data_IF_276338604544
#
_entry.id   IF_276338604544
#
_cell.length_a   1.000
_cell.length_b   1.000
_cell.length_c   1.000
_cell.angle_alpha   90.00
_cell.angle_beta   90.00
_cell.angle_gamma   90.00
#
_symmetry.space_group_name_H-M   'P 1'
#
loop_
_entity.id
_entity.type
_entity.pdbx_description
1 polymer ?
#
# COMPACT_ATOMS: atom_id res chain seq x y z
N UNK A 1 -5.60 19.46 -12.50
CA UNK A 1 -3.29 19.05 -12.52
C UNK A 1 -3.04 18.82 -10.76
N UNK A 2 -3.27 19.80 -9.71
CA UNK A 2 -2.57 19.74 -8.66
C UNK A 2 -2.71 18.08 -7.93
N UNK A 3 -4.14 17.22 -7.95
CA UNK A 3 -4.35 16.12 -7.69
C UNK A 3 -3.41 15.15 -7.71
N UNK A 4 -2.93 15.41 -9.29
CA UNK A 4 -2.11 14.02 -10.09
C UNK A 4 -0.44 13.90 -9.76
N UNK A 5 -0.53 15.29 -9.41
CA UNK A 5 1.17 15.60 -8.93
C UNK A 5 1.15 15.12 -7.49
N UNK A 6 0.08 15.59 -6.75
CA UNK A 6 0.51 14.77 -5.13
C UNK A 6 0.42 13.54 -5.32
N UNK A 7 -0.41 12.46 -5.93
CA UNK A 7 -0.19 11.17 -5.73
C UNK A 7 1.15 10.50 -6.38
N UNK A 8 1.71 11.24 -7.88
CA UNK A 8 2.92 10.85 -8.02
C UNK A 8 4.24 11.24 -7.08
N UNK A 9 3.95 12.55 -6.18
CA UNK A 9 4.45 12.55 -4.97
C UNK A 9 5.17 11.59 -3.75
N UNK A 10 3.84 11.04 -3.79
CA UNK A 10 3.37 9.96 -2.85
C UNK A 10 4.23 9.21 -3.20
N UNK A 11 3.82 8.55 -4.23
CA UNK A 11 4.38 6.97 -4.82
C UNK A 11 5.68 7.29 -5.01
N UNK A 12 6.55 8.23 -5.57
CA UNK A 12 7.81 8.22 -5.22
C UNK A 12 8.39 8.24 -3.99
N UNK A 13 8.19 9.01 -3.04
CA UNK A 13 8.44 8.77 -1.60
C UNK A 13 8.13 8.12 -0.99
N UNK A 14 7.06 7.31 -1.08
CA UNK A 14 6.58 6.22 -0.55
C UNK A 14 7.44 4.88 -1.50
N UNK A 15 7.32 4.89 -2.76
CA UNK A 15 9.07 3.97 -3.11
C UNK A 15 10.06 4.02 -2.55
N UNK A 16 10.69 5.22 -2.55
CA UNK A 16 12.18 5.42 -2.04
C UNK A 16 12.08 4.71 -0.48
N UNK A 17 10.95 5.36 0.20
CA UNK A 17 11.37 4.91 1.27
C UNK A 17 10.93 3.21 1.80
N UNK A 18 9.93 2.91 0.90
CA UNK A 18 10.27 1.10 0.76
C UNK A 18 11.34 0.30 0.34
N UNK A 19 12.16 1.62 -0.39
CA UNK A 19 13.62 0.48 -1.08
C UNK A 19 14.90 0.67 -0.20
N UNK A 20 14.48 2.10 0.71
CA UNK A 20 15.40 2.00 1.50
C UNK A 20 15.36 1.06 2.80
N UNK A 21 14.25 1.08 3.22
CA UNK A 21 13.68 -0.06 4.49
C UNK A 21 13.94 -1.54 3.89
N UNK A 22 13.19 -1.83 2.58
CA UNK A 22 13.92 -3.45 2.15
C UNK A 22 15.29 -3.57 1.81
N UNK A 23 15.88 -2.75 1.26
CA UNK A 23 17.46 -2.78 1.38
C UNK A 23 18.35 -3.06 2.61
N UNK A 24 17.52 -2.41 3.58
CA UNK A 24 18.21 -2.31 4.66
C UNK A 24 17.89 -3.84 5.53
N UNK A 25 16.48 -4.40 5.52
CA UNK A 25 16.52 -5.18 5.98
C UNK A 25 17.03 -6.63 5.06
N UNK A 26 17.35 -6.79 3.94
CA UNK A 26 17.77 -7.23 2.94
C UNK A 26 19.59 -7.66 3.40
N UNK A 27 20.05 -6.32 3.79
CA UNK A 27 21.57 -6.19 3.78
C UNK A 27 21.49 -7.37 5.44
N UNK A 28 20.60 -6.48 6.53
CA UNK A 28 20.62 -7.34 7.74
C UNK A 28 20.62 -8.48 8.07
N UNK A 29 19.72 -9.55 6.61
CA UNK A 29 19.17 -10.78 6.25
C UNK A 29 20.56 -11.37 6.38
N UNK A 30 21.95 -11.07 6.07
CA UNK A 30 22.66 -12.03 5.06
C UNK A 30 23.81 -11.56 6.28
N UNK A 31 23.58 -10.81 7.03
CA UNK A 31 24.57 -10.26 8.20
C UNK A 31 25.07 -11.75 9.30
N UNK A 32 25.97 -11.61 9.86
CA UNK A 32 25.96 -13.12 11.20
C UNK A 32 25.43 -12.54 12.43
N UNK A 33 24.20 -11.41 12.49
CA UNK A 33 23.78 -11.66 13.55
C UNK A 33 22.75 -12.83 14.13
N UNK A 34 23.13 -13.56 15.13
CA UNK A 34 22.80 -14.48 15.89
C UNK A 34 21.11 -13.93 16.39
N UNK A 35 20.85 -12.70 16.59
CA UNK A 35 19.19 -12.32 17.31
C UNK A 35 18.61 -12.74 15.90
N UNK A 36 19.11 -12.81 14.46
CA UNK A 36 17.68 -13.34 13.81
C UNK A 36 18.50 -15.07 13.52
N UNK A 37 18.10 -15.29 14.13
CA UNK A 37 17.95 -16.78 14.01
C UNK A 37 17.21 -17.59 15.11
N UNK A 38 16.84 -16.45 16.03
CA UNK A 38 15.13 -16.58 16.79
C UNK A 38 14.25 -17.18 15.72
N UNK A 39 13.06 -17.96 16.29
CA UNK A 39 11.99 -17.86 15.97
C UNK A 39 11.01 -16.66 15.68
N UNK A 40 10.28 -16.54 15.06
CA UNK A 40 9.34 -15.61 15.17
C UNK A 40 8.21 -16.09 16.27
N UNK A 41 7.43 -15.29 17.31
CA UNK A 41 6.73 -16.11 17.66
C UNK A 41 5.04 -16.26 16.58
N UNK A 42 5.43 -15.38 15.78
CA UNK A 42 3.56 -15.63 15.26
C UNK A 42 3.58 -16.66 14.07
N UNK A 43 4.93 -16.80 13.54
CA UNK A 43 5.30 -17.33 12.04
C UNK A 43 5.74 -18.51 12.47
N UNK A 44 6.87 -19.34 13.52
CA UNK A 44 7.29 -19.97 14.03
C UNK A 44 8.92 -20.24 12.94
N UNK A 45 9.04 -19.23 11.85
CA UNK A 45 9.79 -19.38 11.25
C UNK A 45 11.39 -18.45 11.81
N UNK A 46 12.44 -18.54 11.19
CA UNK A 46 13.58 -17.67 12.00
C UNK A 46 13.36 -16.49 11.14
N UNK A 47 13.52 -15.32 12.08
CA UNK A 47 13.61 -13.87 12.09
C UNK A 47 14.27 -13.55 10.54
N UNK A 48 15.53 -14.12 10.40
CA UNK A 48 16.00 -14.10 9.05
C UNK A 48 15.42 -14.04 7.81
N UNK A 49 14.69 -15.01 7.47
CA UNK A 49 13.56 -15.67 6.62
C UNK A 49 12.53 -14.35 6.21
N UNK A 50 11.76 -14.53 7.53
CA UNK A 50 10.86 -13.28 7.61
C UNK A 50 11.18 -12.08 7.10
N UNK A 51 12.53 -11.62 7.51
CA UNK A 51 13.38 -10.30 7.03
C UNK A 51 13.78 -10.46 5.29
N UNK A 52 14.05 -11.11 5.13
CA UNK A 52 14.40 -11.48 3.31
C UNK A 52 13.49 -11.67 2.69
N UNK A 53 12.02 -12.04 2.60
CA UNK A 53 10.94 -12.08 2.04
C UNK A 53 10.42 -10.76 2.52
N UNK A 54 10.26 -10.05 3.38
CA UNK A 54 9.43 -8.68 3.59
C UNK A 54 10.34 -8.08 2.92
N UNK A 55 11.83 -7.53 2.75
CA UNK A 55 12.56 -6.88 2.58
C UNK A 55 12.68 -7.08 0.87
N UNK A 56 12.11 -8.25 0.34
CA UNK A 56 12.15 -8.49 -1.42
C UNK A 56 10.25 -7.75 -1.86
N UNK A 57 9.59 -7.63 -1.03
CA UNK A 57 8.61 -7.60 -1.08
C UNK A 57 8.54 -6.15 -0.89
N UNK A 58 9.19 -5.33 0.18
CA UNK A 58 8.75 -3.98 -0.51
C UNK A 58 10.21 -3.48 -1.33
N UNK A 59 11.24 -4.18 -1.74
CA UNK A 59 11.93 -3.65 -3.22
C UNK A 59 11.19 -4.18 -4.18
N UNK A 60 10.17 -4.86 -4.43
CA UNK A 60 9.50 -5.25 -5.73
C UNK A 60 8.01 -3.97 -5.46
N UNK A 61 7.65 -3.73 -4.47
CA UNK A 61 6.52 -2.81 -4.02
C UNK A 61 7.66 -1.31 -4.51
N UNK A 62 8.52 -1.46 -4.07
CA UNK A 62 9.33 0.58 -4.76
C UNK A 62 9.60 0.02 -6.13
N UNK A 63 9.87 -0.73 -6.51
CA UNK A 63 10.00 -1.21 -7.92
C UNK A 63 8.69 -0.71 -8.99
N UNK A 64 7.90 -1.44 -8.06
CA UNK A 64 6.36 -0.95 -8.91
C UNK A 64 5.97 0.77 -8.54
N UNK A 65 6.21 1.31 -7.80
CA UNK A 65 6.32 2.80 -7.61
C UNK A 65 6.94 3.90 -7.98
N UNK A 66 7.81 3.36 -8.32
CA UNK A 66 9.59 4.45 -9.09
C UNK A 66 8.74 4.16 -10.28
N UNK A 67 8.75 2.85 -11.32
CA UNK A 67 8.93 2.60 -12.29
C UNK A 67 7.73 2.52 -13.32
N UNK A 68 6.57 2.65 -12.83
CA UNK A 68 5.34 1.60 -13.43
C UNK A 68 4.58 2.59 -13.12
N UNK A 69 3.79 3.16 -14.24
CA UNK A 69 2.86 4.13 -14.67
C UNK A 69 1.44 4.16 -14.15
N UNK A 70 1.20 2.36 -13.81
CA UNK A 70 -0.28 1.87 -13.18
C UNK A 70 -0.40 2.31 -11.67
N UNK A 71 -0.31 3.74 -11.38
CA UNK A 71 -0.85 4.54 -10.18
C UNK A 71 -2.01 4.14 -9.25
N UNK A 72 -2.62 3.45 -9.73
CA UNK A 72 -3.68 3.08 -8.75
C UNK A 72 -3.66 1.18 -8.27
N UNK A 73 -2.41 0.61 -9.35
CA UNK A 73 -1.58 -1.00 -8.98
C UNK A 73 -0.24 -0.52 -7.61
N UNK A 74 0.26 0.44 -7.40
CA UNK A 74 0.94 0.43 -6.50
C UNK A 74 0.11 1.33 -5.45
N UNK A 75 -0.42 2.01 -5.66
CA UNK A 75 -1.66 2.46 -4.50
C UNK A 75 -1.58 1.38 -3.56
N UNK A 76 -2.69 0.55 -4.85
CA UNK A 76 -3.15 -0.81 -3.87
C UNK A 76 -2.17 -1.44 -3.45
N UNK A 77 -0.93 -1.88 -3.97
CA UNK A 77 0.29 -2.47 -3.33
C UNK A 77 0.54 -1.96 -2.13
N UNK A 78 0.72 -0.53 -2.04
CA UNK A 78 1.23 0.07 -0.84
C UNK A 78 0.05 0.10 0.66
N UNK A 79 -1.50 0.39 -0.08
CA UNK A 79 -2.36 0.11 1.28
C UNK A 79 -2.08 -1.45 1.60
N UNK A 80 -1.90 -2.47 0.76
CA UNK A 80 -2.29 -3.64 0.98
C UNK A 80 -0.63 -4.21 1.90
N UNK A 81 0.43 -3.88 1.62
CA UNK A 81 1.54 -3.70 2.15
C UNK A 81 1.27 -2.90 4.25
N UNK A 82 1.38 -2.12 4.04
CA UNK A 82 0.74 -1.67 5.18
C UNK A 82 -0.27 -2.41 5.87
N UNK A 83 -1.11 -2.55 5.38
CA UNK A 83 -2.06 -2.78 6.87
C UNK A 83 -1.45 -4.47 6.67
N UNK A 84 -0.96 -5.31 6.49
CA UNK A 84 -0.08 -6.11 6.71
C UNK A 84 0.85 -5.95 7.67
N UNK A 85 1.77 -5.07 8.09
CA UNK A 85 2.38 -4.77 8.90
C UNK A 85 1.72 -4.20 9.91
N UNK A 86 0.30 -3.41 9.84
CA UNK A 86 -0.20 -3.21 11.14
C UNK A 86 -0.77 -4.37 11.76
N UNK A 87 -1.64 -5.41 10.90
CA UNK A 87 -1.95 -7.08 11.57
C UNK A 87 -0.77 -7.25 11.99
N UNK A 88 0.57 -7.68 11.91
CA UNK A 88 1.47 -8.27 12.07
C UNK A 88 1.89 -7.48 13.49
N UNK A 89 1.75 -6.09 13.88
CA UNK A 89 2.17 -5.63 15.11
C UNK A 89 1.06 -6.12 15.73
N UNK A 90 0.04 -5.61 15.22
CA UNK A 90 -1.64 -6.00 16.35
C UNK A 90 -0.87 -7.56 16.81
N UNK A 91 -0.90 -8.55 15.73
CA UNK A 91 -0.61 -9.88 16.39
C UNK A 91 0.34 -9.93 17.86
N UNK A 92 1.89 -9.17 17.68
CA UNK A 92 2.93 -9.11 18.52
C UNK A 92 2.19 -8.81 19.56
N UNK A 93 1.53 -7.55 19.42
CA UNK A 93 0.89 -6.60 21.06
C UNK A 93 -0.08 -7.70 21.87
N UNK A 94 -0.66 -8.77 20.67
CA UNK A 94 -2.03 -9.26 21.68
C UNK A 94 -1.32 -10.57 22.17
N UNK A 95 -0.18 -11.61 21.99
CA UNK A 95 0.85 -12.18 22.27
C UNK A 95 1.61 -11.36 23.10
N UNK A 96 1.35 -10.36 23.84
CA UNK A 96 2.30 -9.60 24.80
C UNK A 96 3.85 -9.74 24.89
N UNK A 97 4.30 -9.63 23.07
CA UNK A 97 5.67 -9.25 23.05
C UNK A 97 6.30 -7.94 22.52
N UNK A 98 6.55 -7.57 23.50
CA UNK A 98 6.94 -6.06 23.85
C UNK A 98 8.50 -5.70 23.49
N UNK A 99 8.66 -6.43 22.76
CA UNK A 99 10.71 -6.34 22.39
C UNK A 99 10.26 -5.28 21.53
N UNK A 100 10.98 -3.99 21.22
CA UNK A 100 11.36 -3.91 19.71
C UNK A 100 11.62 -4.45 19.09
N UNK A 101 10.82 -3.77 17.72
CA UNK A 101 10.76 -4.42 16.04
C UNK A 101 12.56 -4.55 15.66
N UNK A 102 13.32 -5.60 15.62
CA UNK A 102 14.27 -6.01 15.11
C UNK A 102 14.07 -5.27 13.53
N UNK A 103 13.39 -4.57 12.82
CA UNK A 103 12.82 -4.50 11.75
C UNK A 103 14.25 -3.47 10.41
N UNK A 104 15.15 -3.14 11.74
CA UNK A 104 16.04 -2.77 10.90
C UNK A 104 17.91 -3.28 11.00
N UNK A 105 17.14 -4.40 11.58
CA UNK A 105 18.74 -5.77 11.78
C UNK A 105 19.73 -4.95 12.60
N UNK A 106 20.85 -5.16 11.89
CA UNK A 106 22.13 -4.74 12.26
C UNK A 106 22.68 -3.03 11.73
N UNK A 107 21.97 -2.55 11.22
CA UNK A 107 21.81 -1.23 10.80
C UNK A 107 21.74 -0.34 12.31
N UNK A 108 20.69 -0.27 13.31
CA UNK A 108 20.52 -0.59 14.28
C UNK A 108 21.91 0.08 14.68
N UNK A 109 22.41 -1.06 15.26
CA UNK A 109 23.43 -1.53 15.64
C UNK A 109 24.79 -0.44 15.01
N UNK A 110 25.16 -0.19 13.96
CA UNK A 110 25.98 -0.04 12.71
C UNK A 110 25.95 1.75 12.84
N UNK A 111 24.51 2.12 13.06
CA UNK A 111 24.37 3.34 13.12
C UNK A 111 24.39 4.42 14.48
N UNK A 112 24.20 3.66 15.42
CA UNK A 112 24.31 3.69 16.90
C UNK A 112 22.94 4.60 17.24
N UNK A 113 22.20 3.79 16.25
CA UNK A 113 20.74 4.19 16.37
C UNK A 113 20.15 3.77 17.83
N UNK A 114 19.27 4.22 18.74
CA UNK A 114 18.55 3.33 20.01
C UNK A 114 17.86 2.76 19.30
N UNK A 115 17.21 1.35 19.99
CA UNK A 115 16.26 0.66 18.74
C UNK A 115 14.91 1.02 19.55
N UNK A 116 14.47 2.02 20.23
CA UNK A 116 13.43 2.66 20.41
C UNK A 116 13.11 4.01 19.55
N UNK A 117 14.17 4.63 19.01
CA UNK A 117 14.00 5.56 17.93
C UNK A 117 14.08 5.11 16.57
N UNK A 118 14.70 3.88 16.63
CA UNK A 118 14.58 3.06 15.33
C UNK A 118 12.89 2.85 15.25
N UNK A 119 12.16 2.20 16.20
CA UNK A 119 10.93 1.82 16.34
C UNK A 119 10.02 2.57 16.26
N UNK A 120 10.19 3.78 16.33
CA UNK A 120 9.49 5.29 16.56
C UNK A 120 9.47 5.79 15.04
N UNK A 121 10.74 5.36 14.07
CA UNK A 121 10.92 5.98 12.95
C UNK A 121 9.92 5.04 12.35
N UNK A 122 10.19 3.41 12.54
CA UNK A 122 9.25 2.79 11.91
C UNK A 122 7.59 2.93 11.70
N UNK A 123 7.23 3.25 13.03
CA UNK A 123 5.98 3.94 12.99
C UNK A 123 5.32 4.62 12.55
N UNK A 124 6.32 5.78 12.62
CA UNK A 124 5.94 6.94 11.71
C UNK A 124 5.97 6.93 10.46
N UNK A 125 6.74 6.09 9.77
CA UNK A 125 6.36 5.62 8.54
C UNK A 125 5.98 4.98 7.85
N UNK A 126 5.30 3.60 9.02
CA UNK A 126 3.88 2.79 8.85
C UNK A 126 2.76 3.75 8.28
N UNK A 127 2.47 4.67 9.52
CA UNK A 127 1.07 5.29 9.71
C UNK A 127 1.46 6.42 8.21
N UNK A 128 2.64 6.82 7.56
CA UNK A 128 2.24 7.43 6.42
C UNK A 128 2.17 6.56 5.66
N UNK A 129 2.81 5.58 5.02
CA UNK A 129 2.10 5.03 4.12
C UNK A 129 0.55 4.20 4.37
N UNK A 130 0.24 3.87 5.60
CA UNK A 130 -1.31 3.53 5.96
C UNK A 130 -1.98 5.07 5.50
N UNK A 131 -2.22 6.23 6.49
CA UNK A 131 -2.68 6.78 5.63
C UNK A 131 -2.72 7.52 4.20
N UNK A 132 -1.91 7.95 3.83
CA UNK A 132 -1.45 8.30 2.24
C UNK A 132 -2.20 7.15 1.53
N UNK A 133 -1.91 6.45 1.73
CA UNK A 133 -2.46 5.44 0.76
C UNK A 133 -3.85 4.98 0.64
N UNK A 134 -4.56 5.05 1.81
CA UNK A 134 -6.00 5.10 1.97
C UNK A 134 -6.59 6.75 1.45
N UNK A 135 -6.13 7.65 1.83
CA UNK A 135 -6.63 8.58 2.13
C UNK A 135 -6.60 9.42 0.24
N UNK A 136 -5.62 8.77 -0.76
CA UNK A 136 -5.47 8.87 -1.59
C UNK A 136 -6.51 7.45 -2.72
N UNK A 137 -6.82 6.40 -2.58
CA UNK A 137 -7.18 5.56 -2.63
C UNK A 137 -8.78 6.18 -2.37
N UNK A 138 -9.55 7.10 -1.14
CA UNK A 138 -9.98 7.21 -0.92
C UNK A 138 -10.85 8.75 -1.69
N UNK A 139 -9.56 9.63 -2.03
CA UNK A 139 -9.83 10.68 -2.80
C UNK A 139 -10.21 10.57 -4.59
N UNK A 140 -9.64 9.65 -4.61
CA UNK A 140 -9.79 9.07 -6.15
C UNK A 140 -11.36 8.04 -6.78
N UNK A 141 -11.71 7.42 -5.65
CA UNK A 141 -13.04 6.93 -5.46
C UNK A 141 -13.73 7.79 -5.69
N UNK A 142 -13.68 8.88 -4.55
CA UNK A 142 -15.38 10.41 -4.42
C UNK A 142 -14.87 11.09 -6.20
N UNK A 143 -13.37 10.83 -6.71
CA UNK A 143 -13.70 11.52 -7.68
C UNK A 143 -14.59 10.90 -9.08
N UNK A 144 -14.02 9.61 -9.12
CA UNK A 144 -15.20 8.53 -9.84
C UNK A 144 -16.48 8.50 -9.81
N UNK A 145 -16.99 8.89 -8.50
CA UNK A 145 -18.27 8.73 -8.50
C UNK A 145 -18.86 9.79 -8.68
N UNK A 146 -18.44 11.25 -8.68
CA UNK A 146 -18.68 12.38 -9.32
C UNK A 146 -19.16 12.93 -10.42
N UNK A 147 -17.91 12.58 -10.80
CA UNK A 147 -17.86 12.18 -12.99
C UNK A 147 -18.87 11.07 -13.41
N UNK A 148 -19.66 10.38 -12.79
CA UNK A 148 -20.59 9.46 -13.24
C UNK A 148 -21.45 10.53 -13.06
N UNK A 149 -22.03 11.08 -11.90
CA UNK A 149 -23.25 12.03 -11.51
C UNK A 149 -23.14 12.76 -12.57
N UNK A 150 -22.30 13.39 -13.45
CA UNK A 150 -22.22 15.01 -14.40
C UNK A 150 -22.53 14.34 -16.06
N UNK A 151 -21.90 12.68 -16.12
CA UNK A 151 -22.28 12.18 -17.18
C UNK A 151 -23.56 11.62 -17.10
N UNK A 152 -24.75 12.27 -17.04
CA UNK A 152 -26.15 11.80 -17.17
C UNK A 152 -26.16 11.62 -18.59
N UNK A 153 -27.06 10.48 -19.20
CA UNK A 153 -27.39 9.98 -20.34
C UNK A 153 -26.79 11.32 -21.29
N UNK A 154 -26.13 11.60 -21.99
CA UNK A 154 -26.34 12.80 -23.46
C UNK A 154 -27.63 13.01 -23.93
N UNK A 155 -28.10 14.73 -23.57
CA UNK A 155 -29.17 15.57 -23.75
C UNK A 155 -29.89 14.94 -24.94
N UNK A 156 -29.94 14.04 -25.65
CA UNK A 156 -30.18 14.23 -26.84
C UNK A 156 -31.39 11.93 -26.62
N UNK A 157 -30.67 11.77 -25.59
CA UNK A 157 -31.70 10.21 -25.39
C UNK A 157 -33.23 10.53 -25.01
N UNK A 158 -33.52 10.84 -25.64
CA UNK A 158 -35.48 10.95 -25.26
C UNK A 158 -35.23 9.68 -25.83
N UNK A 159 -36.14 8.62 -25.73
CA UNK A 159 -36.54 7.38 -26.35
C UNK A 159 -37.76 7.86 -27.18
N UNK A 160 -37.48 8.00 -29.15
CA UNK A 160 -38.50 8.30 -29.96
C UNK A 160 -39.72 7.85 -29.36
N UNK A 161 -41.12 8.60 -29.26
CA UNK A 161 -42.23 8.30 -29.16
C UNK A 161 -42.55 7.13 -30.07
N UNK A 162 -42.30 5.70 -29.52
CA UNK A 162 -42.19 4.63 -30.76
C UNK A 162 -44.13 5.42 -31.15
N UNK A 163 -43.92 5.06 -32.62
CA UNK A 163 -45.02 5.15 -33.44
C UNK A 163 -45.75 3.76 -33.19
N UNK A 164 -46.98 3.96 -31.92
CA UNK A 164 -48.31 3.48 -31.78
C UNK A 164 -49.06 3.82 -32.42
N UNK A 165 -49.37 3.31 -33.69
CA UNK A 165 -50.82 4.29 -34.37
C UNK A 165 -50.49 3.99 -35.81
N UNK A 166 -49.94 2.72 -35.84
CA UNK A 166 -50.44 2.10 -37.23
C UNK A 166 -52.20 1.16 -37.39
N UNK A 167 -52.87 1.95 -36.80
CA UNK A 167 -54.24 1.66 -37.51
C UNK A 167 -54.44 0.68 -38.91
N UNK A 168 -54.59 -1.14 -38.43
CA UNK A 168 -54.99 -1.49 -39.70
C UNK A 168 -56.35 -1.01 -40.64
N UNK A 169 -56.39 -0.83 -41.61
CA UNK A 169 -57.35 -0.63 -42.41
C UNK A 169 -58.68 -1.97 -42.44
N UNK A 170 -59.63 -2.30 -42.08
CA UNK A 170 -60.57 -3.22 -42.68
C UNK A 170 -60.80 -3.62 -44.02
N UNK A 171 -60.37 -4.40 -44.56
CA UNK A 171 -60.57 -5.28 -46.03
C UNK A 171 -61.86 -5.62 -45.98
N UNK A 172 -63.12 -5.73 -46.94
CA UNK A 172 -64.33 -5.46 -47.62
C UNK A 172 -64.23 -7.33 -47.21
#
# INVERSE_FOLDING_TARGET
MSAAISERWFLLTSGFALGLTGLAKAFSAIGPARALDVADPLFGIPFRHLMLLVGLGELLIAFFCLFTDKTQFSLLAVAWLSTNFVVYRLGLWFIGWHKPCGCLGNLTDMLHISPGTADNIMKALLAYLLVGSYATLFWRWRQGARSRQEGGPPAGWAPSPSASGATRPASP
#
